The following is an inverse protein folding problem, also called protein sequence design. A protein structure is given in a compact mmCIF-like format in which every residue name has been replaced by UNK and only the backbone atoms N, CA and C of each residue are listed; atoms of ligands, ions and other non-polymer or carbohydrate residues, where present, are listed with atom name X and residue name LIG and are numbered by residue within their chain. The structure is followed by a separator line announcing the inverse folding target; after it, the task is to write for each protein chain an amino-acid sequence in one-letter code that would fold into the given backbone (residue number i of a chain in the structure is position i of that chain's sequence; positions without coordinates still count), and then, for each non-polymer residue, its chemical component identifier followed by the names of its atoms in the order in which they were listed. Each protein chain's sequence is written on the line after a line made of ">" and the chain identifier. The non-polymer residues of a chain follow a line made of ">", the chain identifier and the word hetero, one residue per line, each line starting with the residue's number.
data_IF_856142820624
#
_entry.id   IF_856142820624
#
_cell.length_a   1.000
_cell.length_b   1.000
_cell.length_c   1.000
_cell.angle_alpha   90.00
_cell.angle_beta   90.00
_cell.angle_gamma   90.00
#
_symmetry.space_group_name_H-M   'P 1'
#
loop_
_entity.id
_entity.type
_entity.pdbx_description
1 polymer ?
#
# COMPACT_ATOMS: atom_id res chain seq x y z
N UNK A 1 -56.98 19.83 -51.91
CA UNK A 1 -55.96 19.22 -51.31
C UNK A 1 -55.36 19.53 -50.39
N UNK A 2 -55.09 19.07 -49.59
CA UNK A 2 -54.46 19.88 -48.20
C UNK A 2 -53.65 18.46 -47.87
N UNK A 3 -51.94 19.04 -48.13
CA UNK A 3 -51.02 18.38 -47.51
C UNK A 3 -50.68 18.99 -46.25
N UNK A 4 -50.79 17.91 -45.50
CA UNK A 4 -50.21 18.11 -44.25
C UNK A 4 -48.62 17.66 -43.81
N UNK A 5 -47.98 19.33 -43.17
CA UNK A 5 -46.70 19.38 -42.63
C UNK A 5 -46.65 18.71 -41.41
N UNK A 6 -45.47 17.68 -41.83
CA UNK A 6 -45.32 17.07 -40.72
C UNK A 6 -44.07 17.83 -39.46
N UNK A 7 -43.88 18.31 -38.38
CA UNK A 7 -43.27 19.31 -37.75
C UNK A 7 -42.65 17.90 -37.03
N UNK A 8 -41.35 17.97 -37.74
CA UNK A 8 -40.30 17.03 -37.35
C UNK A 8 -39.50 17.81 -35.87
N UNK A 9 -40.12 17.24 -34.35
CA UNK A 9 -39.39 17.84 -33.36
C UNK A 9 -37.88 17.26 -33.01
N UNK A 10 -37.25 18.17 -33.27
CA UNK A 10 -35.85 18.02 -33.02
C UNK A 10 -35.39 17.61 -31.53
N UNK A 11 -35.26 16.63 -31.04
CA UNK A 11 -34.83 16.47 -29.34
C UNK A 11 -33.31 17.28 -29.98
N UNK A 12 -33.33 18.30 -28.93
CA UNK A 12 -32.60 19.17 -28.41
C UNK A 12 -31.16 18.06 -27.35
N UNK A 13 -30.44 17.33 -28.25
CA UNK A 13 -29.59 16.67 -27.17
C UNK A 13 -28.77 17.65 -26.43
N UNK A 14 -28.94 17.14 -25.14
CA UNK A 14 -28.09 18.15 -24.10
C UNK A 14 -26.27 18.09 -24.74
N UNK A 15 -25.49 19.04 -24.85
CA UNK A 15 -23.98 18.97 -25.25
C UNK A 15 -23.25 18.56 -24.12
N UNK A 16 -24.07 18.73 -22.90
CA UNK A 16 -23.18 18.27 -21.56
C UNK A 16 -22.94 16.98 -21.02
N UNK A 17 -23.39 15.94 -21.93
CA UNK A 17 -23.38 14.71 -21.82
C UNK A 17 -22.23 13.98 -22.52
N UNK A 18 -22.02 14.69 -23.73
CA UNK A 18 -21.25 14.31 -24.45
C UNK A 18 -19.46 14.51 -24.41
N UNK A 19 -19.08 15.39 -23.08
CA UNK A 19 -17.92 15.69 -22.22
C UNK A 19 -17.10 14.45 -21.22
N UNK A 20 -18.52 14.19 -20.96
CA UNK A 20 -18.42 12.86 -19.54
C UNK A 20 -17.81 11.23 -20.43
N UNK A 21 -18.16 11.18 -21.78
CA UNK A 21 -17.89 9.92 -21.70
C UNK A 21 -15.81 10.27 -22.15
N UNK A 22 -15.18 10.20 -21.07
CA UNK A 22 -14.02 9.56 -21.05
C UNK A 22 -13.41 8.03 -21.84
N UNK A 23 -12.73 8.07 -22.32
CA UNK A 23 -11.87 6.96 -23.21
C UNK A 23 -12.53 5.63 -22.25
N UNK A 24 -13.26 5.28 -22.44
CA UNK A 24 -13.28 3.66 -21.93
C UNK A 24 -12.39 3.03 -22.40
N UNK A 25 -12.22 2.33 -21.94
CA UNK A 25 -10.66 1.66 -22.18
C UNK A 25 -11.07 -0.36 -22.00
N UNK A 26 -11.60 -0.62 -23.23
CA UNK A 26 -11.31 -1.95 -23.00
C UNK A 26 -10.59 -2.90 -22.29
N UNK A 27 -11.39 -3.76 -21.56
CA UNK A 27 -10.29 -4.60 -20.44
C UNK A 27 -10.86 -5.73 -20.19
N UNK A 28 -10.13 -6.92 -20.26
CA UNK A 28 -10.87 -8.54 -19.69
C UNK A 28 -9.97 -8.69 -19.03
N UNK A 29 -11.27 -9.09 -17.70
CA UNK A 29 -10.71 -10.02 -16.29
C UNK A 29 -11.72 -11.05 -16.62
N UNK A 30 -10.20 -12.35 -16.08
CA UNK A 30 -11.16 -14.04 -16.04
C UNK A 30 -11.45 -13.64 -14.69
N UNK A 31 -12.64 -14.05 -14.50
CA UNK A 31 -13.54 -13.73 -12.89
C UNK A 31 -13.70 -15.31 -12.41
N UNK A 32 -13.65 -15.56 -11.14
CA UNK A 32 -13.65 -17.13 -10.82
C UNK A 32 -15.35 -17.39 -11.35
N UNK A 33 -15.93 -18.45 -11.78
CA UNK A 33 -17.18 -18.99 -12.03
C UNK A 33 -18.21 -18.46 -11.12
N UNK A 34 -18.21 -19.03 -10.04
CA UNK A 34 -19.03 -18.19 -8.78
C UNK A 34 -19.75 -16.76 -9.10
N UNK A 35 -18.78 -16.06 -9.35
CA UNK A 35 -18.70 -14.58 -9.53
C UNK A 35 -19.49 -14.41 -10.94
N UNK A 36 -18.75 -15.38 -11.99
CA UNK A 36 -20.08 -15.17 -13.35
C UNK A 36 -20.96 -15.38 -13.30
N UNK A 37 -21.63 -16.87 -12.50
CA UNK A 37 -22.84 -16.82 -12.56
C UNK A 37 -23.95 -16.05 -11.22
N UNK A 38 -23.38 -15.57 -10.43
CA UNK A 38 -24.17 -14.30 -9.56
C UNK A 38 -24.04 -13.40 -10.08
N UNK A 39 -23.15 -12.29 -11.26
CA UNK A 39 -23.36 -11.20 -12.28
C UNK A 39 -24.37 -11.62 -13.01
N UNK A 40 -24.27 -12.92 -13.58
CA UNK A 40 -25.59 -13.07 -14.39
C UNK A 40 -26.62 -12.97 -14.07
N UNK A 41 -27.15 -13.55 -12.95
CA UNK A 41 -27.95 -13.71 -12.18
C UNK A 41 -28.87 -11.85 -11.87
N UNK A 42 -27.75 -11.43 -10.94
CA UNK A 42 -28.27 -9.82 -10.80
C UNK A 42 -28.55 -9.17 -12.14
N UNK A 43 -27.50 -9.34 -13.12
CA UNK A 43 -28.28 -8.53 -14.27
C UNK A 43 -29.29 -9.16 -15.04
N UNK A 44 -29.82 -10.21 -14.80
CA UNK A 44 -31.22 -10.47 -14.73
C UNK A 44 -32.43 -9.85 -14.19
N UNK A 45 -32.33 -9.75 -12.98
CA UNK A 45 -33.02 -9.33 -12.22
C UNK A 45 -33.01 -7.80 -11.67
N UNK A 46 -31.96 -7.59 -12.06
CA UNK A 46 -31.78 -5.80 -12.10
C UNK A 46 -31.73 -5.29 -13.38
N UNK A 47 -32.09 -5.84 -14.46
CA UNK A 47 -31.97 -5.29 -16.03
C UNK A 47 -31.03 -4.44 -16.19
N UNK A 48 -29.88 -5.13 -15.87
CA UNK A 48 -28.59 -4.17 -16.28
C UNK A 48 -27.68 -4.36 -16.42
N UNK A 49 -26.40 -4.14 -17.68
CA UNK A 49 -25.83 -5.21 -18.47
C UNK A 49 -24.42 -5.17 -17.04
N UNK A 50 -24.16 -6.68 -17.82
CA UNK A 50 -22.84 -7.64 -16.59
C UNK A 50 -21.62 -6.47 -16.67
N UNK A 51 -21.27 -5.28 -17.60
CA UNK A 51 -19.92 -4.74 -17.59
C UNK A 51 -20.49 -3.25 -16.93
N UNK A 52 -22.09 -3.04 -16.27
CA UNK A 52 -21.96 -2.09 -15.32
C UNK A 52 -22.21 -2.57 -14.25
N UNK A 53 -22.59 -3.81 -13.77
CA UNK A 53 -22.30 -4.08 -12.68
C UNK A 53 -21.08 -4.48 -11.83
N UNK A 54 -20.06 -4.68 -13.03
CA UNK A 54 -18.42 -4.76 -12.64
C UNK A 54 -18.08 -3.67 -12.42
N UNK A 55 -18.18 -2.70 -13.45
CA UNK A 55 -17.86 -1.36 -12.49
C UNK A 55 -18.34 -0.65 -11.36
N UNK A 56 -19.56 -1.17 -11.65
CA UNK A 56 -20.46 -0.47 -9.35
C UNK A 56 -19.51 -1.10 -8.59
N UNK A 57 -19.56 -2.65 -8.53
CA UNK A 57 -18.74 -2.87 -7.49
C UNK A 57 -17.27 -3.02 -7.20
N UNK A 58 -16.66 -2.80 -8.34
CA UNK A 58 -15.21 -2.54 -8.46
C UNK A 58 -15.10 -0.71 -7.94
N UNK A 59 -16.15 0.26 -8.24
CA UNK A 59 -15.94 1.41 -7.95
C UNK A 59 -15.85 1.49 -6.18
N UNK A 60 -17.26 0.82 -5.65
CA UNK A 60 -17.75 0.76 -4.32
C UNK A 60 -16.47 0.10 -3.37
N UNK A 61 -15.77 -0.83 -4.19
CA UNK A 61 -14.55 -1.48 -3.45
C UNK A 61 -13.59 -0.63 -3.41
N UNK A 62 -13.47 0.27 -4.72
CA UNK A 62 -12.26 0.94 -4.64
C UNK A 62 -12.08 2.30 -3.93
N UNK A 63 -13.22 2.76 -3.48
CA UNK A 63 -14.19 4.12 -2.24
C UNK A 63 -13.76 3.67 -1.27
N UNK A 64 -13.85 2.48 -0.91
CA UNK A 64 -14.00 1.91 0.47
C UNK A 64 -12.64 1.18 1.11
N UNK A 65 -11.82 0.72 -0.10
CA UNK A 65 -10.50 0.09 0.32
C UNK A 65 -9.54 1.75 0.35
N UNK A 66 -9.52 2.20 -0.63
CA UNK A 66 -8.63 3.51 -0.66
C UNK A 66 -8.79 4.42 1.07
N UNK A 67 -9.93 4.52 1.43
CA UNK A 67 -10.28 5.22 2.33
C UNK A 67 -9.72 4.37 3.63
N UNK A 68 -9.92 3.08 3.86
CA UNK A 68 -8.72 2.48 4.98
C UNK A 68 -7.85 2.64 4.77
N UNK A 69 -6.44 2.20 3.64
CA UNK A 69 -5.93 2.15 3.14
C UNK A 69 -4.92 4.00 3.42
N UNK A 70 -5.72 4.95 3.24
CA UNK A 70 -5.18 6.39 3.79
C UNK A 70 -5.41 6.31 4.68
N UNK A 71 -6.27 5.76 5.70
CA UNK A 71 -6.05 6.02 7.21
C UNK A 71 -5.06 5.25 7.97
N UNK A 72 -4.56 3.56 7.47
CA UNK A 72 -3.60 3.14 7.65
C UNK A 72 -2.15 3.34 7.41
N UNK A 73 -1.95 4.21 6.52
CA UNK A 73 -0.96 4.82 5.67
C UNK A 73 -0.73 6.18 7.02
N UNK A 74 -1.78 6.75 7.17
CA UNK A 74 -1.52 8.03 8.30
C UNK A 74 -1.04 7.68 9.57
N UNK A 75 -1.65 6.52 9.90
CA UNK A 75 -1.42 6.01 11.44
C UNK A 75 0.34 5.75 11.67
N UNK A 76 0.37 5.25 10.60
CA UNK A 76 2.45 4.08 9.99
C UNK A 76 2.60 5.91 10.17
N UNK A 77 2.93 6.85 9.13
CA UNK A 77 3.32 7.75 8.79
C UNK A 77 3.41 8.47 10.50
N UNK A 78 2.17 8.89 11.41
CA UNK A 78 2.45 9.05 12.47
C UNK A 78 3.16 8.46 14.20
N UNK A 79 3.49 7.15 13.79
CA UNK A 79 3.94 6.37 14.14
C UNK A 79 5.48 6.42 13.86
N UNK A 80 5.70 6.74 12.46
CA UNK A 80 7.59 7.02 12.56
C UNK A 80 7.66 8.58 13.15
N UNK A 81 7.19 9.03 12.86
CA UNK A 81 7.78 10.70 13.02
C UNK A 81 7.03 11.22 14.72
N UNK A 82 6.61 10.00 15.65
CA UNK A 82 6.68 9.47 17.00
C UNK A 82 7.85 9.27 17.45
N UNK A 83 9.10 8.02 16.73
CA UNK A 83 9.70 7.74 16.91
C UNK A 83 10.84 8.48 16.61
N UNK A 84 11.04 9.23 15.71
CA UNK A 84 11.91 10.33 15.40
C UNK A 84 11.73 11.38 16.34
N UNK A 85 10.48 12.00 17.27
CA UNK A 85 11.03 12.72 17.74
C UNK A 85 11.30 12.35 19.22
N UNK A 86 11.15 11.17 19.67
CA UNK A 86 11.73 10.47 20.94
C UNK A 86 12.76 10.26 21.14
N UNK A 87 13.50 9.85 19.59
CA UNK A 87 15.13 10.03 19.49
C UNK A 87 15.62 10.19 18.09
N UNK A 88 15.79 11.31 18.63
CA UNK A 88 15.92 12.41 17.30
C UNK A 88 17.75 11.92 16.85
N UNK A 89 18.59 11.77 17.62
CA UNK A 89 20.33 10.99 17.42
C UNK A 89 19.82 9.30 17.30
N UNK A 90 18.73 9.02 17.33
CA UNK A 90 19.29 7.30 17.86
C UNK A 90 19.41 6.51 18.92
N UNK A 91 19.80 7.68 19.79
CA UNK A 91 21.01 7.32 21.15
C UNK A 91 20.10 6.48 21.89
N UNK A 92 19.22 6.20 22.03
CA UNK A 92 18.02 5.37 23.11
C UNK A 92 17.76 4.30 22.54
N UNK A 93 17.56 4.35 21.25
CA UNK A 93 17.33 2.81 20.11
C UNK A 93 18.89 2.06 20.26
N UNK A 94 19.95 2.92 19.93
CA UNK A 94 21.45 2.14 19.91
C UNK A 94 21.39 1.53 21.21
N UNK A 95 21.64 2.34 22.49
CA UNK A 95 21.48 1.86 23.69
C UNK A 95 21.19 0.73 24.33
N UNK A 96 19.18 0.52 23.54
CA UNK A 96 18.77 -0.34 23.74
C UNK A 96 19.35 -1.81 23.15
N UNK A 97 19.39 -1.34 21.76
CA UNK A 97 20.37 -2.42 20.74
C UNK A 97 21.16 -3.45 21.82
N UNK A 98 22.24 -2.37 21.70
CA UNK A 98 23.99 -2.50 22.48
C UNK A 98 23.33 -3.69 23.77
N UNK A 99 22.46 -2.93 24.34
CA UNK A 99 21.97 -3.60 25.82
C UNK A 99 21.34 -5.23 25.12
N UNK A 100 20.31 -5.53 24.71
CA UNK A 100 20.17 -6.71 24.30
C UNK A 100 21.10 -7.45 23.45
N UNK A 101 22.11 -7.01 22.66
CA UNK A 101 22.95 -8.07 22.00
C UNK A 101 24.24 -8.23 23.06
N UNK A 102 24.04 -7.58 24.19
CA UNK A 102 24.77 -7.80 25.22
C UNK A 102 24.41 -8.86 26.32
N UNK A 103 22.83 -9.10 26.19
CA UNK A 103 21.88 -9.74 27.19
C UNK A 103 22.39 -11.32 26.16
N UNK A 104 22.59 -11.38 24.69
CA UNK A 104 22.92 -12.69 23.85
C UNK A 104 24.23 -13.10 23.59
N UNK A 105 25.32 -12.15 24.49
CA UNK A 105 26.80 -12.04 23.97
C UNK A 105 27.18 -13.45 24.50
N UNK A 106 26.65 -14.09 25.15
CA UNK A 106 27.16 -15.53 25.26
C UNK A 106 26.23 -17.26 24.56
N UNK A 107 25.73 -16.25 24.03
CA UNK A 107 24.90 -17.56 22.88
C UNK A 107 25.27 -17.33 21.78
N UNK A 108 26.35 -16.54 21.19
CA UNK A 108 26.87 -16.64 19.86
C UNK A 108 27.79 -17.21 19.10
N UNK A 109 27.66 -18.40 18.70
CA UNK A 109 28.30 -19.09 18.14
C UNK A 109 29.82 -18.40 17.16
N UNK A 110 29.28 -17.37 16.59
CA UNK A 110 30.15 -16.83 15.42
C UNK A 110 31.21 -15.58 16.49
N UNK A 111 30.77 -15.79 17.76
CA UNK A 111 31.32 -14.27 18.30
C UNK A 111 32.96 -14.52 19.08
N UNK A 112 33.97 -13.73 18.61
CA UNK A 112 35.29 -14.14 19.03
C UNK A 112 35.66 -14.20 20.34
N UNK A 113 36.05 -15.09 20.82
CA UNK A 113 36.57 -14.61 22.38
C UNK A 113 38.15 -14.32 22.43
N UNK A 114 38.30 -12.89 23.15
CA UNK A 114 39.28 -12.32 23.45
C UNK A 114 40.10 -13.43 24.29
N UNK A 115 40.82 -14.13 23.76
CA UNK A 115 41.88 -14.85 24.62
C UNK A 115 43.46 -13.87 25.08
N UNK A 116 43.11 -13.54 26.47
CA UNK A 116 44.08 -13.04 27.42
C UNK A 116 44.92 -13.61 27.83
N UNK A 117 45.71 -14.26 26.51
CA UNK A 117 46.89 -14.53 26.79
C UNK A 117 48.09 -13.24 25.99
N UNK A 118 48.24 -12.42 26.78
CA UNK A 118 48.84 -11.22 26.56
C UNK A 118 50.35 -12.18 26.27
N UNK A 119 50.39 -11.74 24.94
CA UNK A 119 51.58 -12.11 24.23
C UNK A 119 52.56 -11.12 24.39
N UNK A 120 54.26 -11.49 24.35
CA UNK A 120 55.15 -10.27 24.16
C UNK A 120 55.26 -9.10 22.89
N UNK A 121 54.30 -9.31 21.42
CA UNK A 121 53.98 -8.28 20.92
C UNK A 121 53.48 -7.36 21.79
N UNK A 122 51.71 -7.59 22.44
CA UNK A 122 51.06 -6.96 23.21
C UNK A 122 51.50 -5.88 24.64
N UNK A 123 52.86 -6.50 24.92
CA UNK A 123 53.23 -6.06 26.18
C UNK A 123 54.13 -4.47 25.41
N UNK A 124 54.93 -5.10 24.39
CA UNK A 124 55.54 -4.25 23.92
C UNK A 124 55.21 -2.73 23.59
N UNK A 125 53.87 -2.96 22.95
CA UNK A 125 52.90 -1.96 22.45
C UNK A 125 52.43 -1.09 23.51
N UNK A 126 52.27 -1.74 24.28
CA UNK A 126 51.67 -1.28 25.81
C UNK A 126 52.68 -0.21 26.75
N UNK A 127 54.07 -0.66 26.45
CA UNK A 127 55.02 -0.04 26.57
C UNK A 127 55.38 1.04 26.32
N UNK A 128 55.19 0.75 25.13
CA UNK A 128 55.37 1.84 23.68
C UNK A 128 54.23 3.22 24.17
N UNK A 129 52.77 2.75 24.37
CA UNK A 129 52.04 3.74 24.36
C UNK A 129 52.00 4.21 25.19
N UNK A 130 52.50 3.86 26.81
CA UNK A 130 52.44 4.36 28.25
C UNK A 130 53.55 5.44 28.55
N UNK A 131 54.81 5.18 27.93
CA UNK A 131 55.91 6.46 27.87
C UNK A 131 56.14 6.39 28.99
#
# INVERSE_FOLDING_TARGET
>A
MKGKGVVRSRRHRDPSSSRRRGLRKATTFRLDPRFQKGLALLGEVRKVPLNRLVNEAVGEYLEARAASVEAELEETLRRVRAYRQADPDFESAISKFAEAESELAGEDPVEGQTTRAEGPTQRLVRELIRG
#
